data_IF_770264257691
#
_entry.id   IF_770264257691
#
_cell.length_a   1.000
_cell.length_b   1.000
_cell.length_c   1.000
_cell.angle_alpha   90.00
_cell.angle_beta   90.00
_cell.angle_gamma   90.00
#
_symmetry.space_group_name_H-M   'P 1'
#
loop_
_entity.id
_entity.type
_entity.pdbx_description
1 polymer ?
#
# COMPACT_ATOMS: atom_id res chain seq x y z
N UNK A 1 1.72 -9.12 -8.06
CA UNK A 1 0.79 -8.25 -7.54
C UNK A 1 0.83 -7.15 -6.44
N UNK A 2 0.60 -7.24 -5.12
CA UNK A 2 0.61 -6.25 -4.03
C UNK A 2 2.24 -6.12 -3.86
N UNK A 3 2.91 -7.31 -3.67
CA UNK A 3 4.58 -7.20 -3.63
C UNK A 3 5.38 -6.07 -4.48
N UNK A 4 4.64 -6.45 -5.93
CA UNK A 4 5.07 -5.84 -6.95
C UNK A 4 5.09 -4.20 -6.90
N UNK A 5 3.42 -3.85 -6.28
CA UNK A 5 2.74 -2.36 -6.26
C UNK A 5 3.35 -1.62 -5.21
N UNK A 6 3.73 -2.86 -4.02
CA UNK A 6 4.24 -2.26 -2.61
C UNK A 6 6.09 -1.82 -3.16
N UNK A 7 6.55 -2.26 -3.96
CA UNK A 7 8.13 -2.30 -3.90
C UNK A 7 7.91 -0.52 -5.15
N UNK A 8 6.95 -0.68 -6.14
CA UNK A 8 6.16 0.74 -6.92
C UNK A 8 5.88 2.01 -5.90
N UNK A 9 5.03 1.68 -5.00
CA UNK A 9 5.15 2.68 -4.10
C UNK A 9 6.23 3.13 -3.44
N UNK A 10 6.95 2.03 -2.76
CA UNK A 10 8.42 2.60 -2.17
C UNK A 10 9.24 3.19 -3.36
N UNK A 11 9.81 2.64 -4.06
CA UNK A 11 10.39 3.38 -5.06
C UNK A 11 10.02 4.79 -5.51
N UNK A 12 8.89 5.58 -5.95
CA UNK A 12 8.09 6.76 -6.32
C UNK A 12 8.43 7.67 -4.41
N UNK A 13 8.31 6.78 -3.49
CA UNK A 13 8.10 7.40 -1.82
C UNK A 13 10.14 7.74 -2.35
N UNK A 14 10.69 6.85 -2.16
CA UNK A 14 12.11 7.17 -2.51
C UNK A 14 12.67 8.63 -3.38
N UNK A 15 11.61 8.46 -4.68
CA UNK A 15 11.87 10.03 -5.76
C UNK A 15 11.54 10.72 -4.57
N UNK A 16 10.89 11.46 -3.70
CA UNK A 16 10.22 12.24 -2.98
C UNK A 16 11.11 12.64 -1.69
N UNK A 17 11.23 11.42 -1.04
CA UNK A 17 12.30 11.51 0.52
C UNK A 17 13.38 10.23 0.39
N UNK A 18 14.11 10.31 0.09
CA UNK A 18 15.35 9.64 -0.68
C UNK A 18 16.03 8.25 0.61
N UNK A 19 15.89 8.73 1.48
CA UNK A 19 16.04 7.73 2.99
C UNK A 19 14.95 7.00 3.86
N UNK A 20 13.36 7.21 3.17
CA UNK A 20 12.06 6.63 3.69
C UNK A 20 12.20 5.51 3.58
N UNK A 21 11.82 4.90 5.05
CA UNK A 21 11.62 3.32 5.42
C UNK A 21 10.37 2.82 4.76
N UNK A 22 9.86 1.47 4.10
CA UNK A 22 8.88 0.78 4.24
C UNK A 22 7.62 1.16 4.64
N UNK A 23 8.25 1.19 6.19
CA UNK A 23 7.26 1.46 7.50
C UNK A 23 6.64 2.65 7.55
N UNK A 24 7.63 3.79 7.14
CA UNK A 24 7.08 5.31 6.66
C UNK A 24 5.88 5.51 5.85
N UNK A 25 6.15 4.22 5.06
CA UNK A 25 5.21 4.69 3.50
C UNK A 25 3.78 4.36 4.40
N UNK A 26 4.02 3.82 5.18
CA UNK A 26 2.59 3.04 5.67
C UNK A 26 1.70 4.35 6.62
N UNK A 27 2.55 5.50 6.97
CA UNK A 27 2.30 7.02 7.46
C UNK A 27 2.59 7.54 6.54
N UNK A 28 1.90 8.12 5.36
CA UNK A 28 2.49 9.03 4.21
C UNK A 28 1.93 10.50 4.74
N UNK A 29 1.11 10.59 5.64
CA UNK A 29 0.81 12.02 6.46
C UNK A 29 2.30 12.44 7.11
N UNK A 30 2.75 11.93 7.58
CA UNK A 30 4.11 12.28 8.23
C UNK A 30 5.22 13.27 6.73
N UNK A 31 5.15 12.54 5.74
CA UNK A 31 6.28 13.40 5.26
C UNK A 31 5.29 14.21 4.01
N UNK A 32 5.46 15.18 4.53
CA UNK A 32 4.45 16.44 2.83
C UNK A 32 5.30 16.50 1.63
N UNK A 33 6.06 15.98 1.47
CA UNK A 33 6.86 15.51 0.14
C UNK A 33 6.01 14.68 -0.63
N UNK A 34 5.33 14.10 0.08
CA UNK A 34 4.66 12.83 -0.35
C UNK A 34 3.30 13.26 -1.60
N UNK A 35 2.77 14.25 -0.50
CA UNK A 35 1.78 14.58 -1.36
C UNK A 35 2.26 15.78 -2.39
N UNK A 36 3.49 15.52 -2.71
CA UNK A 36 3.56 16.71 -3.97
C UNK A 36 3.98 15.72 -5.24
N UNK A 37 4.20 15.03 -4.53
CA UNK A 37 4.92 13.58 -5.53
C UNK A 37 3.50 13.39 -6.97
N UNK A 38 4.03 13.57 -8.04
CA UNK A 38 2.78 13.71 -9.04
C UNK A 38 1.68 11.99 -8.89
N UNK A 39 2.44 11.39 -8.72
CA UNK A 39 1.79 10.16 -8.81
C UNK A 39 1.88 9.14 -7.64
N UNK A 40 2.26 9.62 -6.48
CA UNK A 40 2.14 8.99 -5.07
C UNK A 40 1.42 8.33 -5.18
N UNK A 41 -0.36 9.36 -4.23
CA UNK A 41 -1.28 8.98 -3.93
C UNK A 41 -1.98 7.99 -5.03
N UNK A 42 -1.71 7.99 -5.98
CA UNK A 42 -2.49 7.53 -7.24
C UNK A 42 -2.33 5.65 -6.60
N UNK A 43 -0.86 5.68 -6.82
CA UNK A 43 -0.25 4.34 -6.76
C UNK A 43 -0.27 3.46 -5.07
N UNK A 44 -0.61 4.43 -3.94
CA UNK A 44 -0.74 4.16 -2.75
C UNK A 44 -2.01 3.69 -2.62
N UNK A 45 -3.18 4.46 -3.02
CA UNK A 45 -4.54 4.03 -3.54
C UNK A 45 -5.12 2.50 -3.93
N UNK A 46 -3.71 2.52 -4.91
CA UNK A 46 -3.86 1.14 -5.49
C UNK A 46 -3.34 -0.11 -4.69
N UNK A 47 -2.36 0.39 -4.03
CA UNK A 47 -2.14 -0.39 -3.04
C UNK A 47 -3.03 -1.24 -1.85
N UNK A 48 -3.47 0.56 -1.60
CA UNK A 48 -4.74 -0.05 -0.47
C UNK A 48 -5.69 -0.81 -1.02
N UNK A 49 -6.46 -0.81 -2.36
CA UNK A 49 -7.64 -1.56 -2.64
C UNK A 49 -7.14 -2.87 -3.06
N UNK A 50 -5.86 -3.15 -3.80
CA UNK A 50 -5.36 -4.46 -3.50
C UNK A 50 -5.10 -4.97 -2.35
N UNK A 51 -4.99 -4.96 -0.99
CA UNK A 51 -4.91 -4.88 0.19
C UNK A 51 -5.94 -5.52 0.87
N UNK A 52 -7.24 -4.36 0.58
CA UNK A 52 -8.61 -4.35 1.12
C UNK A 52 -9.04 -5.38 0.00
N UNK A 53 -8.84 -6.32 -1.03
CA UNK A 53 -9.24 -7.13 -1.58
C UNK A 53 -8.79 -8.37 -1.72
N UNK A 54 -7.76 -8.33 -1.12
CA UNK A 54 -6.95 -9.79 -0.86
C UNK A 54 -7.77 -10.00 0.65
N UNK A 55 -8.18 -8.74 1.94
CA UNK A 55 -8.48 -9.28 2.87
C UNK A 55 -10.00 -9.43 2.41
N UNK A 56 -10.62 -9.13 2.35
CA UNK A 56 -12.27 -9.29 1.79
C UNK A 56 -12.73 -11.00 1.35
N UNK A 57 -11.79 -10.76 0.26
CA UNK A 57 -11.83 -11.98 -0.42
C UNK A 57 -11.54 -13.69 1.23
N UNK A 58 -10.35 -13.34 2.08
CA UNK A 58 -10.18 -14.27 2.93
C UNK A 58 -10.86 -14.50 3.64
N UNK A 59 -11.58 -13.16 4.13
CA UNK A 59 -12.51 -13.46 4.96
C UNK A 59 -14.10 -13.92 4.58
N UNK A 60 -14.20 -14.22 3.45
CA UNK A 60 -15.19 -14.53 2.72
C UNK A 60 -14.90 -16.16 2.24
N UNK A 61 -13.52 -16.77 2.26
CA UNK A 61 -13.07 -18.04 2.09
C UNK A 61 -13.53 -18.23 3.70
N UNK A 62 -13.10 -18.30 4.69
CA UNK A 62 -13.23 -18.25 5.95
C UNK A 62 -14.13 -18.16 6.52
N UNK A 63 -15.48 -17.43 6.05
CA UNK A 63 -17.03 -17.44 6.44
C UNK A 63 -17.34 -18.90 5.66
N UNK A 64 -17.01 -19.28 4.61
CA UNK A 64 -17.70 -20.23 4.07
C UNK A 64 -17.29 -21.83 4.37
N UNK A 65 -15.87 -21.83 5.27
CA UNK A 65 -14.92 -22.99 6.25
C UNK A 65 -15.85 -23.05 7.30
N UNK A 66 -16.10 -24.63 7.91
CA UNK A 66 -16.91 -24.48 8.96
C UNK A 66 -15.66 -24.61 10.04
N UNK A 67 -16.12 -23.58 11.22
CA UNK A 67 -15.35 -23.47 12.13
C UNK A 67 -14.92 -25.39 13.03
N UNK A 68 -14.17 -25.85 13.07
CA UNK A 68 -14.26 -26.79 14.00
C UNK A 68 -14.24 -26.62 15.34
#
# INVERSE_FOLDING_TARGET
>A
MIEQQRAKVLRLAREAVPNISPEDVLNPHDFPELKQHPTFEFEDGLLSGLVAAKIAVRAEINSRLPRE
#
